data_IF_652133060025
#
_entry.id   IF_652133060025
#
_cell.length_a   1.000
_cell.length_b   1.000
_cell.length_c   1.000
_cell.angle_alpha   90.00
_cell.angle_beta   90.00
_cell.angle_gamma   90.00
#
_symmetry.space_group_name_H-M   'P 1'
#
loop_
_entity.id
_entity.type
_entity.pdbx_description
1 polymer ?
#
# COMPACT_ATOMS: atom_id res chain seq x y z
N UNK A 1 67.99 -10.35 15.98
CA UNK A 1 68.13 -8.87 16.44
C UNK A 1 67.01 -8.23 15.38
N UNK A 2 65.76 -9.34 14.09
CA UNK A 2 65.10 -8.68 14.09
C UNK A 2 63.66 -8.41 14.94
N UNK A 3 63.48 -9.48 16.36
CA UNK A 3 62.26 -9.40 16.89
C UNK A 3 62.45 -8.36 18.06
N UNK A 4 63.26 -7.58 18.37
CA UNK A 4 63.62 -6.72 19.16
C UNK A 4 63.21 -5.56 18.55
N UNK A 5 63.44 -5.49 17.76
CA UNK A 5 63.02 -3.73 16.60
C UNK A 5 61.56 -3.84 16.40
N UNK A 6 60.54 -4.93 16.14
CA UNK A 6 59.21 -4.89 16.36
C UNK A 6 58.43 -4.60 17.74
N UNK A 7 59.26 -5.13 18.79
CA UNK A 7 59.15 -5.08 19.78
C UNK A 7 58.72 -3.98 20.19
N UNK A 8 60.27 -2.73 20.10
CA UNK A 8 60.19 -1.75 20.57
C UNK A 8 59.53 -0.51 20.26
N UNK A 9 58.95 -1.03 18.47
CA UNK A 9 58.01 -0.03 17.98
C UNK A 9 56.52 -0.85 18.30
N UNK A 10 56.10 -1.38 18.93
CA UNK A 10 55.02 -1.23 19.08
C UNK A 10 54.74 -1.11 20.45
N UNK A 11 56.02 -1.19 21.35
CA UNK A 11 55.84 0.12 22.66
C UNK A 11 55.89 1.78 22.57
N UNK A 12 56.46 1.92 21.35
CA UNK A 12 56.69 3.39 21.26
C UNK A 12 54.96 3.57 20.45
N UNK A 13 54.48 2.61 20.01
CA UNK A 13 53.06 3.25 19.42
C UNK A 13 52.04 3.46 20.46
N UNK A 14 52.28 1.92 21.37
CA UNK A 14 51.62 1.98 22.67
C UNK A 14 51.43 3.25 23.88
N UNK A 15 53.11 3.42 23.40
CA UNK A 15 53.24 5.00 24.27
C UNK A 15 52.60 6.32 23.62
N UNK A 16 52.81 6.50 22.47
CA UNK A 16 52.44 7.18 21.52
C UNK A 16 50.35 7.66 22.06
N UNK A 17 49.95 6.50 21.79
CA UNK A 17 48.68 6.68 21.75
C UNK A 17 47.87 6.92 23.28
N UNK A 18 48.84 5.96 24.48
CA UNK A 18 47.82 6.26 25.76
C UNK A 18 48.63 7.85 26.08
N UNK A 19 49.46 8.98 25.69
CA UNK A 19 50.03 10.46 25.60
C UNK A 19 48.96 11.22 25.11
N UNK A 20 48.07 10.57 23.80
CA UNK A 20 47.03 11.45 22.92
C UNK A 20 45.87 11.26 23.47
N UNK A 21 45.18 10.53 24.50
CA UNK A 21 44.40 9.77 25.19
C UNK A 21 44.33 10.84 26.78
N UNK A 22 45.57 11.33 27.40
CA UNK A 22 45.42 12.05 28.22
C UNK A 22 45.31 13.42 28.01
N UNK A 23 45.56 14.11 27.26
CA UNK A 23 45.40 15.48 26.55
C UNK A 23 44.46 15.85 26.25
N UNK A 24 42.98 15.40 25.88
CA UNK A 24 41.57 15.44 25.78
C UNK A 24 40.80 15.79 26.71
N UNK A 25 41.53 15.72 27.89
CA UNK A 25 40.81 15.72 29.49
C UNK A 25 40.88 17.16 29.93
N UNK A 26 41.56 18.29 29.51
CA UNK A 26 41.47 19.13 30.39
C UNK A 26 41.19 20.82 29.57
N UNK A 27 40.39 20.75 29.09
CA UNK A 27 39.72 22.17 28.30
C UNK A 27 37.71 22.19 28.53
N UNK A 28 37.57 21.68 29.37
CA UNK A 28 36.02 21.77 30.02
C UNK A 28 35.91 23.43 30.17
N UNK A 29 36.24 24.29 29.23
CA UNK A 29 36.09 25.45 29.71
C UNK A 29 34.21 25.11 30.19
N UNK A 30 33.99 26.24 31.34
CA UNK A 30 32.59 26.61 32.01
C UNK A 30 31.88 27.61 31.35
N UNK A 31 31.25 26.28 30.65
CA UNK A 31 30.65 27.31 29.18
C UNK A 31 29.17 28.01 30.27
N UNK A 32 28.98 29.34 29.93
CA UNK A 32 28.58 30.14 31.21
C UNK A 32 26.67 29.10 30.93
N UNK A 33 26.09 28.93 31.85
CA UNK A 33 24.63 28.23 31.50
C UNK A 33 24.00 29.01 31.82
N UNK A 34 23.05 29.63 31.51
CA UNK A 34 21.90 30.55 31.63
C UNK A 34 20.91 29.68 32.50
N UNK A 35 20.68 30.23 33.59
CA UNK A 35 19.82 29.15 34.56
C UNK A 35 18.78 30.18 34.64
N UNK A 36 17.18 29.29 33.93
CA UNK A 36 15.78 29.88 34.31
C UNK A 36 14.97 29.22 35.37
N UNK A 37 14.67 29.35 36.15
CA UNK A 37 13.41 29.09 37.42
C UNK A 37 12.27 28.74 35.80
N UNK A 38 11.60 27.94 35.53
CA UNK A 38 10.44 26.98 34.62
C UNK A 38 9.56 26.50 35.17
N UNK A 39 8.15 27.20 35.61
CA UNK A 39 7.21 25.98 35.91
C UNK A 39 6.66 25.30 34.95
N UNK A 40 6.64 23.85 35.65
CA UNK A 40 6.44 22.71 35.02
C UNK A 40 5.21 21.93 35.77
N UNK A 41 4.68 21.31 34.85
CA UNK A 41 3.44 21.29 34.79
C UNK A 41 3.28 19.61 35.55
N UNK A 42 2.87 19.30 36.96
CA UNK A 42 3.45 18.02 37.49
C UNK A 42 2.10 17.24 37.18
N UNK A 43 0.68 17.81 37.30
CA UNK A 43 -0.50 16.68 37.01
C UNK A 43 -1.40 18.35 36.28
N UNK A 44 -2.11 17.49 35.36
CA UNK A 44 -2.61 18.42 33.88
C UNK A 44 -3.46 17.74 34.41
N UNK A 45 -5.02 18.33 33.96
CA UNK A 45 -6.13 17.82 33.96
C UNK A 45 -7.12 18.00 32.57
N UNK A 46 -7.42 17.49 31.72
CA UNK A 46 -7.87 17.78 30.31
C UNK A 46 -9.62 18.40 31.06
N UNK A 47 -10.10 19.83 31.20
CA UNK A 47 -10.69 20.46 31.15
C UNK A 47 -11.75 20.65 29.81
N UNK A 48 -13.00 20.54 29.90
CA UNK A 48 -14.06 20.49 28.82
C UNK A 48 -14.67 21.83 28.90
N UNK A 49 -13.20 22.51 27.98
CA UNK A 49 -14.10 23.95 27.31
C UNK A 49 -15.12 24.16 26.90
N UNK A 50 -15.51 23.67 25.79
CA UNK A 50 -16.45 23.68 24.84
C UNK A 50 -17.76 22.56 24.55
N UNK A 51 -18.71 22.24 24.89
CA UNK A 51 -19.70 20.99 24.48
C UNK A 51 -20.63 21.76 23.59
N UNK A 52 -20.91 20.20 22.52
CA UNK A 52 -21.72 20.29 21.66
C UNK A 52 -22.67 19.40 21.62
N UNK A 53 -24.11 19.75 21.20
CA UNK A 53 -25.03 18.86 21.36
C UNK A 53 -25.34 18.09 20.55
N UNK A 54 -25.26 16.49 20.18
CA UNK A 54 -25.56 15.89 19.05
C UNK A 54 -26.90 15.99 18.53
N UNK A 55 -26.96 16.35 17.21
CA UNK A 55 -28.14 16.70 16.76
C UNK A 55 -29.30 15.44 16.46
N UNK A 56 -28.73 14.27 16.67
CA UNK A 56 -29.64 12.93 16.94
C UNK A 56 -30.20 12.94 18.13
N UNK A 57 -31.36 12.88 18.70
CA UNK A 57 -32.21 12.45 20.15
C UNK A 57 -31.61 11.04 20.22
N UNK A 58 -30.79 11.10 21.53
CA UNK A 58 -30.26 9.25 22.02
C UNK A 58 -31.08 9.35 23.35
N UNK A 59 -30.96 7.67 23.63
CA UNK A 59 -31.71 7.67 24.73
C UNK A 59 -30.65 7.78 26.00
N UNK A 60 -31.66 8.86 26.98
CA UNK A 60 -30.99 9.63 28.20
C UNK A 60 -31.33 8.33 29.54
N UNK A 61 -32.71 7.96 29.77
CA UNK A 61 -32.93 7.32 30.50
C UNK A 61 -33.27 5.83 29.96
N UNK A 62 -33.01 4.93 30.38
CA UNK A 62 -33.47 3.20 29.88
C UNK A 62 -34.32 2.70 30.88
N UNK A 63 -35.42 2.43 30.96
CA UNK A 63 -36.54 1.38 31.54
C UNK A 63 -36.20 -0.19 31.09
N UNK A 64 -35.99 -1.02 32.00
CA UNK A 64 -36.09 -2.19 31.72
C UNK A 64 -37.38 -2.97 31.74
N UNK A 65 -37.32 -3.56 30.63
CA UNK A 65 -38.43 -4.38 30.18
C UNK A 65 -37.67 -5.69 30.38
N UNK A 66 -39.24 -6.93 31.16
CA UNK A 66 -39.12 -8.21 31.05
C UNK A 66 -39.75 -8.54 29.99
N UNK A 67 -39.27 -9.48 29.03
CA UNK A 67 -39.69 -10.16 27.84
C UNK A 67 -39.17 -11.51 27.69
N UNK A 68 -40.56 -11.98 27.66
CA UNK A 68 -40.47 -13.62 27.65
C UNK A 68 -39.90 -14.28 25.81
N UNK A 69 -38.63 -14.12 26.02
CA UNK A 69 -38.34 -14.06 24.21
C UNK A 69 -38.03 -15.65 24.08
N UNK A 70 -38.26 -16.33 22.88
CA UNK A 70 -37.83 -17.76 22.20
C UNK A 70 -36.21 -17.82 22.12
N UNK A 71 -35.65 -18.02 22.68
CA UNK A 71 -34.28 -18.39 22.71
C UNK A 71 -34.00 -19.64 22.25
N UNK A 72 -33.07 -19.89 20.94
CA UNK A 72 -32.57 -21.14 20.62
C UNK A 72 -31.39 -21.47 21.25
N UNK A 73 -31.84 -23.06 21.47
CA UNK A 73 -30.23 -23.56 22.33
C UNK A 73 -30.36 -24.81 21.78
N UNK A 74 -29.16 -25.77 21.56
CA UNK A 74 -29.32 -26.67 21.25
C UNK A 74 -29.74 -28.00 22.02
N UNK A 75 -30.65 -29.05 21.13
CA UNK A 75 -30.82 -29.88 22.08
C UNK A 75 -30.06 -31.33 21.73
N UNK A 76 -29.65 -31.11 20.86
CA UNK A 76 -28.55 -31.87 20.72
C UNK A 76 -27.22 -32.23 20.06
N UNK A 77 -26.09 -32.30 20.90
CA UNK A 77 -24.86 -31.77 20.36
C UNK A 77 -24.07 -33.04 19.70
N UNK A 78 -23.13 -33.02 18.62
CA UNK A 78 -22.16 -33.34 18.26
C UNK A 78 -21.50 -34.45 19.51
N UNK A 79 -21.10 -35.93 19.15
CA UNK A 79 -20.08 -36.63 19.86
C UNK A 79 -18.74 -35.86 19.70
N UNK A 80 -17.85 -35.08 20.26
CA UNK A 80 -16.44 -34.60 20.02
C UNK A 80 -15.82 -35.48 19.48
N UNK A 81 -15.82 -35.59 18.20
CA UNK A 81 -14.40 -36.63 17.61
C UNK A 81 -13.14 -36.57 18.58
N UNK A 82 -12.74 -37.20 19.36
CA UNK A 82 -11.53 -37.55 19.81
C UNK A 82 -10.50 -37.69 18.70
N UNK A 83 -9.27 -37.04 18.71
CA UNK A 83 -8.26 -37.31 18.54
C UNK A 83 -7.61 -38.29 17.97
N UNK A 84 -6.56 -39.00 17.26
CA UNK A 84 -5.74 -39.73 17.18
C UNK A 84 -5.01 -40.47 18.66
N UNK A 85 -4.40 -39.50 19.34
CA UNK A 85 -3.90 -39.89 20.66
C UNK A 85 -5.61 -39.56 21.79
N UNK A 86 -6.68 -40.02 21.68
CA UNK A 86 -7.66 -40.01 22.68
C UNK A 86 -8.04 -39.06 23.37
N UNK A 87 -7.67 -37.73 23.03
CA UNK A 87 -7.65 -36.45 23.79
C UNK A 87 -9.05 -36.00 22.83
N UNK A 88 -10.41 -35.52 23.43
CA UNK A 88 -10.86 -34.46 22.82
C UNK A 88 -10.84 -32.84 23.07
N UNK A 89 -10.16 -32.94 21.75
CA UNK A 89 -10.39 -31.53 21.91
C UNK A 89 -11.15 -30.14 22.27
N UNK A 90 -10.60 -28.82 23.22
CA UNK A 90 -11.73 -28.01 23.81
C UNK A 90 -12.08 -27.43 22.23
N UNK A 91 -12.85 -27.92 21.29
CA UNK A 91 -13.77 -27.14 20.40
C UNK A 91 -15.16 -26.75 20.78
N UNK A 92 -15.63 -25.96 19.82
CA UNK A 92 -17.12 -25.61 20.77
C UNK A 92 -17.51 -26.53 20.21
N UNK A 93 -18.72 -27.23 20.85
CA UNK A 93 -19.50 -28.54 20.40
C UNK A 93 -20.45 -27.78 19.34
N UNK A 94 -20.14 -28.59 18.27
CA UNK A 94 -21.16 -28.74 17.15
C UNK A 94 -22.57 -29.12 17.44
N UNK A 95 -23.75 -27.95 17.42
CA UNK A 95 -25.36 -28.40 17.40
C UNK A 95 -25.53 -29.24 16.24
N UNK A 96 -26.32 -30.66 16.91
CA UNK A 96 -27.05 -30.96 15.60
C UNK A 96 -28.10 -30.74 15.30
N UNK A 97 -28.99 -30.64 16.67
CA UNK A 97 -30.36 -30.31 16.73
C UNK A 97 -30.57 -29.22 17.61
N UNK A 98 -30.91 -27.97 16.99
CA UNK A 98 -31.65 -26.99 17.77
C UNK A 98 -33.19 -26.95 18.07
N UNK A 99 -33.44 -26.60 19.47
CA UNK A 99 -35.02 -26.17 19.96
C UNK A 99 -34.93 -24.57 20.04
N UNK A 100 -36.28 -24.46 20.56
CA UNK A 100 -36.95 -23.01 21.38
C UNK A 100 -37.27 -23.30 22.79
N UNK A 101 -36.17 -22.44 23.93
CA UNK A 101 -36.98 -22.39 24.68
C UNK A 101 -37.51 -21.01 25.29
N UNK A 102 -38.44 -20.76 25.83
CA UNK A 102 -38.67 -19.40 26.50
C UNK A 102 -37.86 -19.21 27.42
N UNK A 103 -36.90 -17.52 27.45
CA UNK A 103 -36.45 -17.38 28.54
C UNK A 103 -36.61 -15.86 28.46
N UNK A 104 -37.19 -15.56 30.06
CA UNK A 104 -37.08 -14.26 30.43
C UNK A 104 -35.96 -13.16 30.49
N UNK A 105 -36.03 -12.67 28.96
CA UNK A 105 -34.70 -11.36 28.81
C UNK A 105 -35.10 -10.07 29.60
N UNK A 106 -34.37 -9.37 30.15
CA UNK A 106 -34.03 -8.37 30.49
C UNK A 106 -33.66 -7.17 29.24
N UNK A 107 -34.36 -6.35 28.65
CA UNK A 107 -34.34 -5.82 27.38
C UNK A 107 -34.81 -4.56 28.12
N UNK A 108 -33.42 -3.43 27.62
CA UNK A 108 -33.36 -2.10 27.86
C UNK A 108 -34.66 -1.79 27.10
N UNK A 109 -35.79 -0.78 27.11
CA UNK A 109 -36.48 -0.21 26.71
C UNK A 109 -35.92 1.59 26.62
N UNK A 110 -36.32 2.39 25.74
CA UNK A 110 -35.89 3.98 26.11
C UNK A 110 -37.09 4.40 26.77
N UNK A 111 -37.02 4.96 27.94
CA UNK A 111 -38.11 5.75 28.16
C UNK A 111 -38.03 7.39 28.19
N UNK A 112 -36.70 7.86 27.95
CA UNK A 112 -36.37 9.22 27.59
C UNK A 112 -35.27 9.73 26.61
N UNK A 113 -35.83 10.18 25.91
CA UNK A 113 -34.93 10.48 24.34
C UNK A 113 -34.59 12.00 24.91
N UNK A 114 -33.07 12.31 24.91
CA UNK A 114 -32.69 13.77 25.06
C UNK A 114 -31.47 14.22 23.77
N UNK A 115 -30.89 15.31 24.10
CA UNK A 115 -29.99 15.38 23.62
C UNK A 115 -28.40 15.57 24.12
N UNK A 116 -27.63 14.60 23.96
CA UNK A 116 -26.22 14.34 24.68
C UNK A 116 -25.57 15.36 24.11
N UNK A 117 -24.95 15.99 25.28
CA UNK A 117 -23.90 16.88 25.39
C UNK A 117 -22.38 16.70 25.32
N UNK A 118 -21.37 16.01 24.47
CA UNK A 118 -20.15 16.03 24.03
C UNK A 118 -19.22 16.92 24.09
N UNK A 119 -18.37 16.85 25.36
CA UNK A 119 -17.47 18.16 24.90
C UNK A 119 -16.50 17.58 23.31
N UNK A 120 -16.68 18.66 23.02
CA UNK A 120 -15.96 19.23 21.63
C UNK A 120 -14.80 19.88 21.60
N UNK A 121 -14.35 20.66 22.69
CA UNK A 121 -12.91 21.20 23.02
C UNK A 121 -12.36 21.13 24.49
N UNK A 122 -11.17 20.24 24.50
CA UNK A 122 -10.70 20.20 25.64
C UNK A 122 -9.36 21.04 25.85
N UNK A 123 -9.14 21.84 26.99
CA UNK A 123 -8.06 22.50 27.51
C UNK A 123 -7.38 21.46 28.34
N UNK A 124 -5.93 21.52 28.61
CA UNK A 124 -5.35 21.34 29.21
C UNK A 124 -5.08 22.05 30.50
N UNK A 125 -5.78 22.37 31.69
CA UNK A 125 -5.26 22.70 32.99
C UNK A 125 -4.32 21.93 33.74
N UNK A 126 -3.30 23.00 34.03
CA UNK A 126 -2.42 21.81 35.29
C UNK A 126 -2.66 22.52 36.32
N UNK A 127 -2.85 20.97 36.95
CA UNK A 127 -3.48 21.52 38.22
C UNK A 127 -2.48 21.70 39.56
N UNK A 128 -1.45 20.71 39.28
CA UNK A 128 -0.08 21.10 39.98
C UNK A 128 1.30 21.37 39.33
N UNK A 129 1.86 22.90 39.52
CA UNK A 129 2.72 23.29 38.91
C UNK A 129 4.09 23.02 39.96
N UNK A 130 5.20 22.90 39.28
CA UNK A 130 6.98 22.85 40.21
C UNK A 130 8.01 23.87 39.55
N UNK A 131 8.34 24.43 40.27
CA UNK A 131 9.59 25.32 39.60
C UNK A 131 10.14 24.97 39.81
N UNK A 132 10.65 24.55 38.47
CA UNK A 132 12.62 23.65 38.12
C UNK A 132 13.38 24.43 37.63
N UNK A 133 14.68 24.59 38.57
CA UNK A 133 15.29 25.05 37.57
C UNK A 133 16.21 24.96 36.58
N UNK A 134 16.10 24.86 35.21
CA UNK A 134 16.42 24.75 34.20
C UNK A 134 17.58 25.73 33.36
N UNK A 135 18.89 24.62 33.36
CA UNK A 135 20.05 25.58 33.08
C UNK A 135 19.68 25.14 31.27
N UNK A 136 19.78 26.26 30.29
CA UNK A 136 19.99 25.99 29.30
C UNK A 136 21.60 26.13 28.81
N UNK A 137 22.43 25.61 27.75
CA UNK A 137 23.68 25.97 27.82
C UNK A 137 23.35 26.80 26.51
N UNK A 138 23.76 28.45 26.20
CA UNK A 138 23.29 29.17 25.25
C UNK A 138 24.37 28.84 23.89
N UNK A 139 23.79 28.00 23.20
CA UNK A 139 24.19 27.78 22.08
C UNK A 139 23.73 29.46 20.93
N UNK A 140 25.14 29.61 21.05
CA UNK A 140 25.05 31.01 19.90
C UNK A 140 24.27 30.49 18.46
N UNK A 141 23.14 30.90 18.21
CA UNK A 141 22.35 30.68 17.40
C UNK A 141 23.16 30.53 16.36
N UNK A 142 23.48 29.34 15.37
CA UNK A 142 24.34 29.33 14.10
C UNK A 142 24.04 30.61 13.25
N UNK A 143 24.85 31.00 13.09
CA UNK A 143 24.86 31.49 11.31
C UNK A 143 24.39 31.37 10.19
N UNK A 144 22.97 31.15 9.84
CA UNK A 144 22.86 30.50 9.04
C UNK A 144 22.95 31.47 7.46
N UNK A 145 24.20 30.70 6.59
CA UNK A 145 24.41 31.61 5.68
C UNK A 145 23.95 30.72 4.28
N UNK A 146 24.27 31.09 3.01
CA UNK A 146 23.74 30.99 1.98
C UNK A 146 22.36 31.29 1.27
N UNK A 147 21.22 30.81 0.25
CA UNK A 147 20.76 31.14 -0.50
C UNK A 147 19.30 30.84 0.11
N UNK A 148 18.00 31.58 0.58
CA UNK A 148 16.66 31.27 0.90
C UNK A 148 16.14 30.52 0.26
N UNK A 149 16.05 30.09 -0.93
CA UNK A 149 15.39 29.75 -2.25
C UNK A 149 16.27 28.43 -2.68
N UNK A 150 15.93 27.22 -2.95
CA UNK A 150 16.79 27.00 -4.79
C UNK A 150 15.94 26.89 -5.75
N UNK A 151 16.71 26.53 -6.84
CA UNK A 151 15.96 26.60 -8.12
C UNK A 151 15.34 25.53 -8.19
N UNK A 152 14.52 25.59 -9.66
CA UNK A 152 13.47 24.28 -9.91
C UNK A 152 14.66 23.34 -9.78
N UNK A 153 14.43 21.92 -9.61
CA UNK A 153 15.28 20.86 -9.70
C UNK A 153 16.50 20.82 -8.74
N UNK A 154 16.66 21.59 -7.68
CA UNK A 154 17.39 21.64 -6.73
C UNK A 154 17.12 21.58 -5.01
N UNK A 155 17.53 20.74 -4.20
CA UNK A 155 17.33 20.79 -2.94
C UNK A 155 17.92 21.57 -2.30
N UNK A 156 17.69 21.86 -0.93
CA UNK A 156 18.54 22.57 -0.03
C UNK A 156 18.90 22.82 0.92
N UNK A 157 20.46 21.23 0.99
CA UNK A 157 21.18 20.84 2.26
C UNK A 157 21.44 21.95 3.42
N UNK A 158 21.61 21.61 4.41
CA UNK A 158 22.50 21.98 5.13
C UNK A 158 23.49 21.56 5.71
N UNK A 159 24.65 22.31 5.69
CA UNK A 159 25.94 21.82 5.66
C UNK A 159 26.64 22.85 6.93
N UNK A 160 26.94 21.53 8.37
CA UNK A 160 27.63 22.24 9.32
C UNK A 160 29.03 22.37 9.62
N UNK A 161 29.91 23.19 9.32
CA UNK A 161 30.88 23.86 9.34
C UNK A 161 31.07 25.28 10.61
N UNK A 162 31.75 24.07 11.99
CA UNK A 162 32.01 24.69 13.13
C UNK A 162 30.64 25.24 13.85
N UNK A 163 30.65 26.79 14.06
CA UNK A 163 29.10 27.20 14.35
C UNK A 163 28.89 28.06 13.15
N UNK A 164 28.44 27.73 12.23
CA UNK A 164 28.09 28.26 11.04
C UNK A 164 27.00 27.15 9.85
N UNK A 165 25.84 26.61 9.89
CA UNK A 165 25.39 26.21 8.61
C UNK A 165 24.83 26.66 8.13
N UNK A 166 25.57 26.17 6.72
CA UNK A 166 25.72 26.96 5.41
C UNK A 166 24.29 26.35 4.80
N UNK A 167 23.38 26.56 3.87
CA UNK A 167 22.36 26.22 3.05
C UNK A 167 23.41 26.15 1.46
N UNK A 168 23.10 25.16 1.04
CA UNK A 168 23.96 24.75 -0.09
C UNK A 168 22.76 24.00 -1.02
N UNK A 169 22.23 24.39 -1.73
CA UNK A 169 21.67 24.17 -3.25
C UNK A 169 22.34 23.28 -3.96
N UNK A 170 21.42 22.06 -3.91
CA UNK A 170 22.61 20.53 -4.63
C UNK A 170 21.73 20.16 -5.26
N UNK A 171 21.98 20.10 -6.56
CA UNK A 171 21.21 19.79 -7.89
C UNK A 171 21.01 18.03 -7.55
N UNK A 172 19.54 17.88 -7.90
CA UNK A 172 18.96 15.88 -7.72
C UNK A 172 19.87 15.48 -9.06
N UNK A 173 21.14 15.85 -9.18
CA UNK A 173 21.55 14.59 -9.84
C UNK A 173 20.84 13.07 -9.61
N UNK A 174 19.47 12.63 -10.58
CA UNK A 174 19.03 11.92 -10.54
C UNK A 174 19.68 10.77 -10.46
N UNK A 175 20.48 10.19 -9.52
CA UNK A 175 20.63 9.02 -9.73
C UNK A 175 19.85 7.94 -10.22
N UNK A 176 20.52 7.42 -11.27
CA UNK A 176 19.98 5.93 -11.69
C UNK A 176 19.10 4.88 -11.16
N UNK A 177 18.00 5.11 -10.96
CA UNK A 177 17.73 4.28 -9.97
C UNK A 177 17.42 3.04 -10.59
N UNK A 178 18.12 2.16 -10.30
CA UNK A 178 18.08 0.40 -11.38
C UNK A 178 16.93 0.11 -9.64
N UNK A 179 15.54 -0.37 -10.31
CA UNK A 179 15.02 -0.80 -9.13
C UNK A 179 14.78 -2.34 -9.40
N UNK A 180 14.31 -3.17 -8.50
CA UNK A 180 13.93 -4.15 -8.18
C UNK A 180 12.21 -4.29 -8.02
N UNK A 181 11.42 -5.27 -8.66
CA UNK A 181 10.49 -5.20 -9.01
C UNK A 181 9.82 -6.19 -8.16
N UNK A 182 8.76 -6.37 -7.42
CA UNK A 182 7.54 -7.15 -7.14
C UNK A 182 6.65 -6.90 -7.26
N UNK A 183 5.78 -8.06 -8.25
CA UNK A 183 4.14 -7.81 -8.64
C UNK A 183 3.44 -8.95 -8.58
N UNK A 184 2.10 -8.34 -7.92
CA UNK A 184 1.34 -9.53 -7.69
C UNK A 184 0.34 -9.30 -8.72
N UNK A 185 -0.05 -10.11 -9.55
CA UNK A 185 -1.39 -10.24 -10.50
C UNK A 185 -2.48 -11.09 -10.20
N UNK A 186 -3.51 -10.56 -10.58
CA UNK A 186 -4.86 -11.37 -10.88
C UNK A 186 -5.33 -11.91 -9.49
N UNK A 187 -5.01 -13.09 -9.57
CA UNK A 187 -5.66 -14.32 -8.33
C UNK A 187 -4.31 -14.56 -7.45
N UNK A 188 -3.54 -14.31 -6.35
CA UNK A 188 -2.74 -13.50 -6.31
C UNK A 188 -1.64 -14.30 -6.41
N UNK A 189 -0.85 -14.23 -7.65
CA UNK A 189 0.62 -14.70 -8.57
C UNK A 189 1.44 -13.88 -8.13
N UNK A 190 2.42 -13.90 -7.32
CA UNK A 190 3.73 -13.63 -6.96
C UNK A 190 5.09 -13.19 -7.57
N UNK A 191 5.46 -12.57 -7.73
CA UNK A 191 7.06 -12.45 -8.30
C UNK A 191 7.61 -11.73 -7.15
N UNK A 192 8.44 -12.05 -6.37
CA UNK A 192 8.82 -11.53 -5.14
C UNK A 192 10.64 -10.66 -5.83
N UNK A 193 10.89 -9.65 -5.28
CA UNK A 193 11.66 -9.02 -5.64
C UNK A 193 13.62 -9.99 -5.48
N UNK A 194 13.68 -10.97 -5.66
CA UNK A 194 14.43 -11.89 -5.65
C UNK A 194 14.24 -12.54 -6.89
N UNK A 195 13.14 -12.84 -7.70
CA UNK A 195 12.37 -13.67 -8.48
C UNK A 195 12.00 -14.82 -8.33
N UNK A 196 11.18 -14.68 -7.01
CA UNK A 196 10.74 -16.22 -6.60
C UNK A 196 8.95 -16.15 -7.05
N UNK A 197 8.83 -17.21 -7.29
CA UNK A 197 7.52 -17.34 -7.81
C UNK A 197 6.69 -18.05 -7.07
N UNK A 198 5.31 -17.44 -6.58
CA UNK A 198 4.55 -18.35 -5.75
C UNK A 198 3.05 -17.97 -5.73
N UNK A 199 1.94 -18.70 -5.17
CA UNK A 199 0.72 -17.96 -5.32
C UNK A 199 -0.54 -18.18 -3.80
N UNK A 200 -0.88 -17.33 -3.84
CA UNK A 200 -1.14 -16.91 -2.26
C UNK A 200 -2.37 -16.31 -2.25
N UNK A 201 -3.70 -17.41 -1.79
CA UNK A 201 -4.82 -17.61 -1.77
C UNK A 201 -5.57 -17.06 -0.86
N UNK A 202 -4.82 -16.42 0.30
CA UNK A 202 -5.37 -16.08 1.29
C UNK A 202 -6.40 -14.54 1.11
N UNK A 203 -7.37 -15.21 2.26
CA UNK A 203 -7.85 -13.63 2.55
C UNK A 203 -7.64 -12.66 4.04
N UNK A 204 -7.54 -11.51 3.75
CA UNK A 204 -6.93 -10.91 4.57
C UNK A 204 -6.21 -9.67 4.16
N UNK A 205 -5.67 -8.32 4.90
CA UNK A 205 -5.26 -8.07 4.82
C UNK A 205 -3.19 -8.54 4.46
N UNK A 206 -2.17 -8.15 4.02
CA UNK A 206 -1.15 -8.54 3.67
C UNK A 206 -0.30 -7.77 3.63
N UNK A 207 0.90 -8.08 4.31
CA UNK A 207 2.54 -7.30 4.29
C UNK A 207 2.92 -7.62 3.14
N UNK A 208 2.87 -6.60 1.90
CA UNK A 208 3.69 -6.87 0.60
C UNK A 208 5.10 -6.71 0.56
N UNK A 209 5.37 -5.44 1.32
CA UNK A 209 7.02 -5.05 1.21
C UNK A 209 6.99 -4.03 2.50
N UNK A 210 8.17 -3.90 3.01
CA UNK A 210 8.32 -2.91 4.11
C UNK A 210 9.82 -2.55 4.35
N UNK A 211 10.35 -1.09 4.18
CA UNK A 211 11.51 -0.65 3.83
C UNK A 211 12.02 -0.40 5.18
N UNK A 212 13.35 -0.60 5.37
CA UNK A 212 14.07 -0.66 6.37
C UNK A 212 14.08 0.79 7.43
N UNK A 213 14.31 1.67 6.54
CA UNK A 213 14.33 3.06 7.25
C UNK A 213 12.34 3.53 7.71
N UNK A 214 11.61 2.36 7.54
CA UNK A 214 9.78 2.55 8.00
C UNK A 214 9.21 3.79 6.91
N UNK A 215 9.95 4.48 5.76
CA UNK A 215 9.22 5.27 5.51
C UNK A 215 8.17 4.69 4.19
N UNK A 216 8.60 3.59 4.01
CA UNK A 216 7.72 2.36 2.89
C UNK A 216 7.30 1.30 3.48
N UNK A 217 5.85 1.22 3.50
CA UNK A 217 5.01 -0.22 4.29
C UNK A 217 4.17 -0.06 2.51
N UNK A 218 3.81 -1.38 2.24
CA UNK A 218 2.63 -1.77 1.49
C UNK A 218 2.01 -2.87 2.08
N UNK A 219 0.49 -2.76 2.67
CA UNK A 219 -0.59 -3.71 2.47
C UNK A 219 -1.63 -3.89 1.11
N UNK A 220 -1.36 -5.76 0.69
CA UNK A 220 -2.41 -5.85 0.22
C UNK A 220 -3.87 -6.20 0.60
N UNK A 221 -4.79 -6.02 0.14
CA UNK A 221 -6.03 -6.44 0.40
C UNK A 221 -6.86 -7.70 0.03
N UNK A 222 -6.73 -8.74 0.08
CA UNK A 222 -7.33 -9.37 -0.93
C UNK A 222 -8.47 -10.47 -0.51
N UNK A 223 -9.15 -10.47 -1.02
CA UNK A 223 -10.30 -10.86 -0.99
C UNK A 223 -10.98 -11.68 -1.81
N UNK A 224 -11.79 -13.23 -1.40
CA UNK A 224 -12.62 -13.92 -1.95
C UNK A 224 -13.04 -14.16 -2.53
N UNK A 225 -14.24 -14.15 -3.59
CA UNK A 225 -15.26 -13.52 -4.18
C UNK A 225 -16.40 -15.01 -4.55
N UNK A 226 -17.75 -14.70 -4.65
CA UNK A 226 -18.81 -15.39 -4.04
C UNK A 226 -18.54 -16.41 -4.89
N UNK A 227 -18.41 -17.71 -4.60
CA UNK A 227 -18.77 -18.97 -5.35
C UNK A 227 -17.09 -19.69 -6.03
N UNK A 228 -16.15 -18.67 -5.57
CA UNK A 228 -14.66 -18.97 -6.33
C UNK A 228 -13.59 -19.70 -5.26
N UNK A 229 -12.97 -20.45 -5.88
CA UNK A 229 -11.85 -20.81 -5.24
C UNK A 229 -10.86 -20.14 -4.89
N UNK A 230 -10.54 -18.93 -5.57
CA UNK A 230 -9.44 -17.90 -5.68
C UNK A 230 -9.69 -16.66 -4.56
N UNK A 231 -8.72 -16.22 -4.37
CA UNK A 231 -9.18 -14.59 -3.96
C UNK A 231 -8.57 -13.80 -5.00
N UNK A 232 -9.38 -12.43 -4.82
CA UNK A 232 -8.52 -11.01 -6.05
C UNK A 232 -7.79 -10.03 -4.86
N UNK A 233 -7.28 -9.00 -5.72
CA UNK A 233 -6.50 -8.03 -4.86
C UNK A 233 -7.49 -7.01 -5.01
N UNK A 234 -8.63 -6.88 -3.87
CA UNK A 234 -9.43 -5.70 -3.98
C UNK A 234 -9.32 -3.90 -3.71
N UNK A 235 -7.69 -3.77 -3.15
CA UNK A 235 -7.23 -2.57 -2.44
C UNK A 235 -5.80 -2.84 -1.95
N UNK A 236 -5.12 -1.59 -2.07
CA UNK A 236 -3.67 -1.42 -1.23
C UNK A 236 -3.73 -0.37 -0.61
N UNK A 237 -3.40 -0.21 0.51
CA UNK A 237 -2.78 0.96 1.49
C UNK A 237 -1.47 0.86 2.27
N UNK A 238 -0.58 2.08 1.48
CA UNK A 238 0.57 2.55 1.29
C UNK A 238 1.16 3.44 2.71
N UNK A 239 2.04 3.17 3.58
CA UNK A 239 2.46 4.07 4.41
C UNK A 239 3.69 4.42 3.15
N UNK A 240 3.33 5.86 3.15
CA UNK A 240 4.27 6.73 1.85
C UNK A 240 5.30 7.56 2.69
N UNK A 241 5.30 8.09 3.74
CA UNK A 241 6.31 8.73 4.48
C UNK A 241 6.76 8.54 5.79
N UNK A 242 6.27 7.05 6.31
CA UNK A 242 6.68 6.43 7.95
C UNK A 242 5.38 7.31 8.49
N UNK A 243 4.30 7.99 7.86
CA UNK A 243 3.36 8.42 8.83
C UNK A 243 1.70 8.46 8.07
N UNK A 244 1.81 9.33 6.79
CA UNK A 244 0.86 9.19 5.95
C UNK A 244 0.10 7.84 5.21
N UNK A 245 -1.08 7.77 5.36
CA UNK A 245 -1.66 6.26 4.53
C UNK A 245 -2.07 7.10 3.53
N UNK A 246 -1.85 6.12 2.61
CA UNK A 246 -2.65 6.44 1.12
C UNK A 246 -2.83 5.08 0.45
N UNK A 247 -4.34 4.57 0.89
CA UNK A 247 -5.36 3.63 0.62
C UNK A 247 -5.95 4.02 -0.39
N UNK A 248 -5.95 3.05 -1.76
CA UNK A 248 -6.97 2.99 -2.95
C UNK A 248 -7.70 1.50 -2.75
N UNK A 249 -8.75 2.31 -2.85
CA UNK A 249 -9.73 0.92 -2.99
C UNK A 249 -11.00 1.48 -3.94
N UNK A 250 -11.45 0.49 -4.92
CA UNK A 250 -13.00 0.67 -5.28
C UNK A 250 -12.91 1.82 -6.13
N UNK A 251 -11.22 1.90 -6.88
CA UNK A 251 -11.26 3.50 -7.66
C UNK A 251 -11.03 4.36 -6.68
N UNK A 252 -11.37 4.55 -5.65
CA UNK A 252 -11.13 5.59 -4.46
C UNK A 252 -9.88 5.82 -3.80
N UNK A 253 -9.45 6.95 -3.90
CA UNK A 253 -8.14 7.01 -3.14
C UNK A 253 -8.29 7.74 -1.84
N UNK A 254 -7.52 7.46 -0.57
CA UNK A 254 -8.35 7.85 0.35
C UNK A 254 -6.77 8.42 1.38
N UNK A 255 -6.98 9.40 1.72
CA UNK A 255 -5.37 9.71 2.82
C UNK A 255 -6.27 9.79 4.26
N UNK A 256 -5.47 9.02 4.96
CA UNK A 256 -5.21 8.86 6.64
C UNK A 256 -6.87 8.46 6.88
N UNK A 257 -7.09 7.60 5.81
CA UNK A 257 -9.06 7.17 6.20
C UNK A 257 -9.99 8.04 5.75
N UNK A 258 -9.52 9.54 5.15
CA UNK A 258 -10.44 10.40 4.62
C UNK A 258 -10.83 10.36 3.04
N UNK A 259 -11.63 10.34 2.22
CA UNK A 259 -12.02 10.56 1.01
C UNK A 259 -10.57 11.30 0.69
N UNK A 260 -10.01 11.34 -0.54
CA UNK A 260 -8.72 12.66 -0.88
C UNK A 260 -8.97 12.72 -2.50
N UNK A 261 -9.37 14.07 -2.82
CA UNK A 261 -9.59 14.31 -4.40
C UNK A 261 -7.87 14.31 -5.16
N UNK A 262 -7.59 13.27 -5.79
CA UNK A 262 -6.40 13.28 -6.53
C UNK A 262 -6.61 13.99 -8.30
N UNK A 263 -6.10 14.98 -8.86
CA UNK A 263 -6.22 14.80 -9.88
C UNK A 263 -5.97 13.94 -10.89
N UNK A 264 -6.43 13.98 -12.24
CA UNK A 264 -6.02 12.86 -13.13
C UNK A 264 -4.74 13.75 -13.68
N UNK A 265 -3.89 12.67 -14.07
CA UNK A 265 -2.21 13.17 -14.84
C UNK A 265 -1.94 14.05 -14.31
N UNK A 266 -1.49 14.45 -13.13
CA UNK A 266 -1.24 15.01 -12.24
C UNK A 266 -0.27 14.82 -10.94
N UNK A 267 0.58 14.71 -10.47
CA UNK A 267 1.46 14.59 -9.55
C UNK A 267 0.90 15.41 -8.62
N UNK A 268 0.49 14.79 -7.35
CA UNK A 268 -0.29 15.61 -6.25
C UNK A 268 0.50 15.06 -5.10
N UNK A 269 1.37 16.18 -4.37
CA UNK A 269 1.59 16.16 -3.00
C UNK A 269 1.04 15.40 -1.71
N UNK A 270 1.84 14.55 -1.08
CA UNK A 270 0.88 14.20 0.55
C UNK A 270 1.38 15.44 1.05
N UNK A 271 0.07 16.13 2.15
CA UNK A 271 0.08 16.90 2.50
C UNK A 271 1.21 17.56 3.55
N UNK A 272 1.35 16.11 4.29
CA UNK A 272 2.55 16.48 4.98
C UNK A 272 3.83 16.84 4.53
N UNK A 273 5.09 17.65 5.12
CA UNK A 273 6.15 18.20 4.80
C UNK A 273 7.46 17.07 4.95
N UNK A 274 6.78 15.70 4.80
CA UNK A 274 7.82 14.53 5.26
C UNK A 274 7.74 13.90 3.46
N UNK A 275 7.35 14.58 2.61
CA UNK A 275 6.86 14.21 1.00
C UNK A 275 6.33 12.90 0.96
N UNK A 276 6.61 12.19 -0.54
CA UNK A 276 5.41 11.48 -0.80
C UNK A 276 4.50 11.71 -2.31
N UNK A 277 3.90 11.40 -2.87
CA UNK A 277 3.34 11.44 -4.31
C UNK A 277 2.72 11.03 -4.69
N UNK A 278 1.00 11.58 -5.30
CA UNK A 278 0.27 10.09 -5.90
C UNK A 278 -0.27 10.80 -7.22
N UNK A 279 0.33 9.86 -8.11
CA UNK A 279 0.23 9.99 -9.78
C UNK A 279 -1.63 9.61 -10.07
N UNK A 280 -2.23 9.79 -10.74
CA UNK A 280 -3.54 9.00 -10.74
C UNK A 280 -3.25 9.43 -12.54
N UNK A 281 -3.21 8.33 -13.12
CA UNK A 281 -3.93 7.98 -14.53
C UNK A 281 -5.26 7.47 -14.73
N UNK A 282 -5.50 7.18 -16.15
CA UNK A 282 -7.23 6.97 -16.42
C UNK A 282 -7.42 5.28 -15.83
N UNK A 283 -6.40 4.84 -15.79
CA UNK A 283 -6.83 3.42 -14.83
C UNK A 283 -5.84 3.18 -13.85
N UNK A 284 -4.52 3.90 -13.62
CA UNK A 284 -3.68 3.25 -13.12
C UNK A 284 -3.10 4.46 -11.83
N UNK A 285 -3.15 3.83 -10.47
CA UNK A 285 -2.56 4.84 -9.44
C UNK A 285 -1.27 4.66 -9.12
N UNK A 286 0.35 5.62 -9.35
CA UNK A 286 1.15 5.40 -8.91
C UNK A 286 1.90 6.09 -7.62
N UNK A 287 2.01 5.89 -6.62
CA UNK A 287 2.41 5.80 -5.32
C UNK A 287 3.56 6.30 -5.10
N UNK A 288 4.58 7.34 -4.57
CA UNK A 288 5.69 7.26 -4.83
C UNK A 288 5.97 7.78 -3.24
N UNK A 289 7.23 7.22 -2.63
CA UNK A 289 7.64 7.88 -1.09
C UNK A 289 9.10 8.60 -1.19
N UNK A 290 9.29 9.61 -0.23
CA UNK A 290 10.48 10.31 -0.27
C UNK A 290 11.70 9.05 -0.57
N UNK A 291 11.73 7.99 -0.38
CA UNK A 291 13.20 7.03 -0.54
C UNK A 291 13.17 6.46 -2.04
N UNK A 292 12.25 6.83 -2.55
CA UNK A 292 12.31 6.53 -4.34
C UNK A 292 11.07 5.48 -4.20
N UNK A 293 11.13 4.57 -2.77
CA UNK A 293 10.51 3.33 -3.29
C UNK A 293 8.89 3.87 -4.26
N UNK A 294 8.22 2.73 -5.42
CA UNK A 294 6.77 3.38 -5.37
C UNK A 294 5.98 1.94 -5.68
N UNK A 295 5.10 2.25 -5.81
CA UNK A 295 3.56 1.53 -5.62
C UNK A 295 2.84 1.85 -7.34
N UNK A 296 2.79 1.06 -7.85
CA UNK A 296 1.80 1.08 -9.03
C UNK A 296 0.28 -0.01 -8.66
N UNK A 297 -0.84 0.41 -8.95
CA UNK A 297 -2.01 -0.15 -8.97
C UNK A 297 -2.49 -0.15 -10.21
N UNK A 298 -2.65 -1.20 -10.62
CA UNK A 298 -3.71 -0.92 -12.11
C UNK A 298 -4.40 -1.61 -12.61
N UNK A 299 -5.51 -1.10 -12.33
CA UNK A 299 -6.75 -1.47 -12.45
C UNK A 299 -7.44 -2.84 -13.63
N UNK A 300 -7.86 -3.73 -12.77
CA UNK A 300 -8.13 -4.79 -13.83
C UNK A 300 -9.51 -5.37 -13.81
N UNK A 301 -10.09 -5.94 -14.72
CA UNK A 301 -11.33 -6.56 -14.17
C UNK A 301 -11.09 -7.90 -14.45
N UNK A 302 -11.30 -8.95 -13.60
CA UNK A 302 -11.48 -11.12 -14.35
C UNK A 302 -12.83 -10.92 -13.79
N UNK A 303 -13.56 -11.63 -14.99
CA UNK A 303 -14.89 -11.93 -15.04
C UNK A 303 -15.65 -10.42 -14.53
N UNK A 304 -16.59 -10.13 -13.55
CA UNK A 304 -17.22 -9.59 -12.88
C UNK A 304 -16.79 -8.89 -11.83
N UNK A 305 -16.07 -9.36 -11.70
CA UNK A 305 -14.66 -8.60 -10.54
C UNK A 305 -13.89 -7.71 -10.71
N UNK A 306 -13.82 -5.95 -9.74
CA UNK A 306 -12.90 -5.31 -10.04
C UNK A 306 -11.81 -5.62 -9.18
N UNK A 307 -10.55 -5.95 -10.08
CA UNK A 307 -9.58 -6.42 -9.35
C UNK A 307 -8.11 -5.26 -9.36
N UNK A 308 -6.63 -4.97 -8.98
CA UNK A 308 -5.93 -4.50 -9.07
C UNK A 308 -4.68 -5.64 -9.39
N UNK A 309 -3.75 -4.86 -10.31
CA UNK A 309 -2.27 -5.58 -10.02
C UNK A 309 -1.41 -4.42 -9.77
N UNK A 310 -0.70 -4.77 -8.81
CA UNK A 310 0.19 -4.27 -7.81
C UNK A 310 1.73 -4.53 -8.24
N UNK A 311 2.40 -3.75 -8.72
CA UNK A 311 3.79 -3.68 -8.83
C UNK A 311 4.28 -2.88 -7.64
N UNK A 312 5.31 -3.74 -6.87
CA UNK A 312 6.14 -2.62 -5.97
C UNK A 312 7.39 -2.47 -6.51
N UNK A 313 7.99 -1.19 -6.37
CA UNK A 313 9.53 -1.22 -7.19
C UNK A 313 10.56 -0.66 -5.61
N UNK A 314 11.45 -0.84 -6.01
CA UNK A 314 12.12 -0.71 -4.72
C UNK A 314 14.21 0.01 -5.16
N UNK A 315 14.76 0.69 -4.86
CA UNK A 315 15.84 1.00 -5.44
C UNK A 315 16.51 -0.44 -4.84
N UNK A 316 17.56 -1.23 -6.47
CA UNK A 316 18.10 -2.33 -6.38
C UNK A 316 19.43 -2.48 -5.12
N UNK A 317 20.41 -0.72 -5.03
CA UNK A 317 21.00 -0.83 -4.40
C UNK A 317 20.74 -0.95 -2.41
N UNK A 318 19.15 -0.87 -2.28
CA UNK A 318 18.84 -0.77 -1.38
C UNK A 318 18.22 -1.80 -0.71
N UNK A 319 19.12 -2.72 -0.14
CA UNK A 319 18.92 -3.94 0.67
C UNK A 319 17.74 -3.80 1.90
N UNK A 320 17.04 -2.31 1.87
CA UNK A 320 16.36 -2.27 2.82
C UNK A 320 15.21 -3.05 3.03
N UNK A 321 14.22 -4.13 2.00
CA UNK A 321 13.20 -4.61 2.01
C UNK A 321 13.45 -5.70 3.26
N UNK A 322 13.12 -5.10 4.18
CA UNK A 322 13.03 -6.31 5.63
C UNK A 322 12.39 -7.02 5.80
N UNK A 323 11.25 -6.80 5.23
CA UNK A 323 9.84 -7.42 5.52
C UNK A 323 8.61 -7.79 4.49
N UNK A 324 7.36 -8.74 4.50
CA UNK A 324 6.60 -8.59 3.54
C UNK A 324 6.31 -9.99 2.35
N UNK A 325 5.46 -10.06 2.25
CA UNK A 325 5.53 -11.43 1.02
C UNK A 325 6.21 -11.00 -0.38
N UNK A 326 6.76 -9.92 -0.64
CA UNK A 326 7.84 -9.49 -1.92
C UNK A 326 9.00 -9.53 -1.81
N UNK A 327 9.41 -9.81 -0.36
CA UNK A 327 11.00 -10.12 0.29
C UNK A 327 11.12 -11.81 0.25
N UNK A 328 10.11 -12.27 1.16
CA UNK A 328 9.90 -13.61 0.78
C UNK A 328 9.36 -14.17 1.37
N UNK A 329 8.92 -15.31 1.01
CA UNK A 329 7.63 -16.15 1.01
C UNK A 329 7.69 -16.96 2.77
N UNK A 330 7.73 -16.36 3.59
CA UNK A 330 8.41 -17.14 5.05
C UNK A 330 6.46 -16.81 6.00
N UNK A 331 6.52 -18.43 6.52
CA UNK A 331 5.62 -18.70 7.55
C UNK A 331 4.97 -17.39 8.83
N UNK A 332 6.09 -16.00 8.74
CA UNK A 332 5.91 -14.95 9.30
C UNK A 332 5.48 -14.08 8.44
N UNK A 333 5.32 -14.23 7.24
CA UNK A 333 4.90 -12.89 6.11
C UNK A 333 3.58 -13.59 5.33
N UNK A 334 3.60 -15.00 5.63
CA UNK A 334 1.93 -15.14 5.44
C UNK A 334 0.92 -14.67 6.27
N UNK A 335 1.51 -14.21 7.73
CA UNK A 335 0.14 -13.69 8.88
C UNK A 335 -0.15 -12.36 7.92
N UNK A 336 -1.64 -12.24 8.56
CA UNK A 336 -2.82 -11.32 8.36
C UNK A 336 -1.88 -10.43 8.86
N UNK A 337 -2.20 -8.72 8.19
CA UNK A 337 -1.70 -7.66 8.44
C UNK A 337 -3.05 -6.69 9.25
N UNK A 338 -2.62 -5.90 10.20
CA UNK A 338 -3.59 -4.69 10.16
C UNK A 338 -3.25 -3.24 10.65
N UNK A 339 -3.39 -2.39 10.88
CA UNK A 339 -3.12 -1.04 10.89
C UNK A 339 -3.06 0.33 9.47
N UNK A 340 -2.55 -0.45 8.41
CA UNK A 340 -2.86 0.68 7.41
C UNK A 340 -4.00 0.64 6.66
N UNK A 341 -4.98 -0.24 7.01
CA UNK A 341 -6.06 -0.79 6.08
C UNK A 341 -7.35 0.01 6.91
N UNK A 342 -8.16 0.73 6.27
CA UNK A 342 -9.71 1.53 6.76
C UNK A 342 -10.29 0.03 7.61
N UNK A 343 -10.79 -1.06 6.38
CA UNK A 343 -11.62 -2.42 7.24
C UNK A 343 -10.52 -3.03 7.17
N UNK A 344 -10.75 -3.92 8.62
CA UNK A 344 -9.77 -5.01 8.39
C UNK A 344 -10.56 -6.09 8.13
N UNK A 345 -10.01 -7.07 6.79
CA UNK A 345 -10.54 -7.88 6.68
C UNK A 345 -10.44 -9.47 7.38
N UNK A 346 -10.94 -9.34 8.03
CA UNK A 346 -11.05 -10.97 9.23
C UNK A 346 -10.68 -11.71 8.42
N UNK A 347 -9.16 -12.48 8.68
CA UNK A 347 -8.15 -13.45 7.89
C UNK A 347 -9.13 -14.46 7.93
N UNK A 348 -9.83 -15.24 6.36
CA UNK A 348 -10.47 -15.79 6.93
C UNK A 348 -9.31 -17.14 6.51
N UNK A 349 -8.74 -18.25 6.92
CA UNK A 349 -7.89 -18.95 6.03
C UNK A 349 -8.22 -19.90 5.32
N UNK A 350 -8.22 -20.15 4.27
CA UNK A 350 -8.83 -20.85 2.84
C UNK A 350 -7.25 -21.45 2.13
N UNK A 351 -6.66 -22.34 2.36
CA UNK A 351 -5.96 -23.39 1.39
C UNK A 351 -4.66 -22.81 1.05
N UNK A 352 -3.47 -23.77 1.26
CA UNK A 352 -2.19 -23.84 0.76
C UNK A 352 -1.77 -22.78 -0.43
N UNK A 353 -0.57 -22.03 0.35
CA UNK A 353 0.43 -21.38 -0.10
C UNK A 353 1.46 -22.83 -1.16
N UNK A 354 1.31 -22.21 -2.44
CA UNK A 354 2.21 -23.77 -2.85
C UNK A 354 2.70 -22.84 -3.76
N UNK A 355 4.57 -23.17 -3.17
CA UNK A 355 5.70 -22.84 -3.80
C UNK A 355 5.90 -23.13 -5.28
N UNK A 356 5.82 -22.45 -6.42
CA UNK A 356 5.71 -23.30 -7.89
C UNK A 356 6.58 -24.24 -8.11
N UNK A 357 6.35 -25.09 -8.39
CA UNK A 357 7.24 -26.32 -8.74
C UNK A 357 7.73 -25.98 -10.18
N UNK A 358 9.31 -25.70 -9.27
CA UNK A 358 10.43 -25.81 -10.60
C UNK A 358 10.09 -26.90 -11.11
N UNK A 359 10.76 -26.98 -12.49
CA UNK A 359 11.11 -28.34 -12.68
C UNK A 359 12.20 -28.84 -12.51
N UNK A 360 12.47 -30.10 -12.32
CA UNK A 360 13.25 -31.08 -11.13
C UNK A 360 14.66 -31.04 -12.23
N UNK A 361 14.68 -30.53 -13.57
CA UNK A 361 16.01 -31.09 -14.79
C UNK A 361 15.18 -29.60 -15.76
N UNK A 362 16.98 -29.12 -15.89
CA UNK A 362 16.92 -27.99 -17.42
C UNK A 362 16.34 -28.63 -18.81
N UNK A 363 16.39 -30.06 -18.79
CA UNK A 363 15.77 -31.07 -19.95
C UNK A 363 13.90 -30.69 -19.58
N UNK A 364 13.71 -30.68 -18.34
CA UNK A 364 11.80 -30.19 -18.53
C UNK A 364 11.32 -29.15 -18.76
N UNK A 365 12.71 -27.85 -18.44
CA UNK A 365 12.38 -26.62 -18.49
C UNK A 365 12.37 -26.22 -20.04
N UNK A 366 13.33 -27.02 -21.01
CA UNK A 366 13.61 -26.94 -22.30
C UNK A 366 12.43 -27.55 -23.00
N UNK A 367 11.70 -28.41 -22.70
CA UNK A 367 10.77 -29.51 -23.36
C UNK A 367 9.16 -28.29 -23.09
N UNK A 368 8.95 -27.88 -21.85
CA UNK A 368 8.33 -26.85 -21.75
C UNK A 368 8.08 -25.83 -22.46
N UNK A 369 9.19 -25.11 -22.96
CA UNK A 369 9.73 -23.88 -23.44
C UNK A 369 9.41 -23.90 -25.13
N UNK A 370 9.29 -25.35 -25.35
CA UNK A 370 8.69 -25.79 -26.81
C UNK A 370 7.63 -26.15 -26.96
N UNK A 371 7.02 -26.65 -25.82
CA UNK A 371 5.49 -26.96 -25.95
C UNK A 371 4.92 -25.58 -25.78
N UNK A 372 5.36 -24.54 -25.10
CA UNK A 372 4.74 -22.73 -25.08
C UNK A 372 5.23 -21.68 -26.09
N UNK A 373 6.12 -22.27 -26.90
CA UNK A 373 6.37 -21.87 -28.17
C UNK A 373 5.51 -22.66 -29.34
N UNK A 374 5.12 -23.73 -29.30
CA UNK A 374 4.12 -24.50 -30.32
C UNK A 374 2.56 -23.80 -30.15
N UNK A 375 2.05 -23.83 -28.52
CA UNK A 375 1.30 -23.14 -28.50
C UNK A 375 1.09 -21.70 -28.80
N UNK A 376 1.61 -20.79 -29.17
CA UNK A 376 2.24 -19.42 -29.67
C UNK A 376 2.49 -18.26 -28.33
N UNK A 377 2.78 -18.86 -27.77
CA UNK A 377 3.44 -18.45 -26.41
C UNK A 377 4.44 -16.80 -27.29
N UNK A 378 4.31 -15.71 -26.93
CA UNK A 378 5.36 -14.92 -27.51
C UNK A 378 6.35 -14.91 -26.76
N UNK A 379 7.62 -14.14 -27.34
CA UNK A 379 8.98 -14.10 -25.93
C UNK A 379 8.48 -13.81 -25.23
N UNK A 380 7.74 -12.63 -24.53
CA UNK A 380 7.28 -11.98 -23.40
C UNK A 380 6.71 -13.00 -22.71
N UNK A 381 5.63 -13.73 -23.35
CA UNK A 381 5.07 -14.76 -22.63
C UNK A 381 5.57 -15.89 -22.27
N UNK A 382 6.81 -16.57 -22.71
CA UNK A 382 7.51 -17.54 -22.72
C UNK A 382 8.10 -18.10 -21.42
N UNK A 383 7.95 -17.08 -20.58
CA UNK A 383 8.63 -17.64 -19.03
C UNK A 383 7.42 -17.81 -18.07
N UNK A 384 6.19 -17.44 -18.33
CA UNK A 384 4.68 -17.26 -17.64
C UNK A 384 4.51 -18.91 -18.39
N UNK A 385 4.37 -18.88 -19.49
CA UNK A 385 3.86 -20.25 -20.12
C UNK A 385 4.31 -21.61 -19.35
N UNK A 386 5.71 -21.26 -19.72
CA UNK A 386 6.74 -22.30 -18.71
C UNK A 386 6.32 -22.53 -17.53
N UNK A 387 6.15 -21.24 -17.06
CA UNK A 387 5.72 -21.70 -15.24
C UNK A 387 4.45 -22.22 -14.59
N UNK A 388 3.36 -21.71 -15.62
CA UNK A 388 2.30 -22.21 -15.28
C UNK A 388 2.44 -23.96 -15.90
N UNK A 389 3.51 -24.48 -17.02
CA UNK A 389 3.08 -25.65 -17.31
C UNK A 389 3.85 -26.61 -16.10
N UNK A 390 4.64 -26.10 -15.17
CA UNK A 390 4.98 -26.83 -14.03
C UNK A 390 4.56 -26.90 -12.79
N UNK A 391 3.31 -25.75 -12.90
CA UNK A 391 2.66 -25.77 -12.16
C UNK A 391 1.31 -27.20 -11.93
N UNK A 392 1.63 -27.20 -13.53
CA UNK A 392 0.14 -28.14 -13.87
C UNK A 392 0.87 -29.77 -13.59
N UNK A 393 -0.27 -30.32 -12.47
CA UNK A 393 0.29 -31.69 -12.01
C UNK A 393 -0.18 -32.91 -12.43
N UNK A 394 -1.08 -32.72 -13.46
CA UNK A 394 -1.77 -33.87 -13.91
C UNK A 394 -1.54 -32.98 -15.55
N UNK A 395 -1.80 -34.08 -16.83
CA UNK A 395 -1.80 -34.39 -18.21
C UNK A 395 -2.92 -33.34 -18.57
N UNK A 396 -4.40 -33.26 -17.82
CA UNK A 396 -5.11 -32.25 -17.95
C UNK A 396 -5.29 -31.28 -17.95
N UNK A 397 -4.60 -30.61 -16.88
CA UNK A 397 -4.05 -29.24 -16.77
C UNK A 397 -3.18 -28.86 -17.52
N UNK A 398 -2.11 -29.39 -18.26
CA UNK A 398 -1.25 -29.13 -18.65
C UNK A 398 -1.61 -29.12 -20.24
N UNK A 399 -2.92 -29.99 -21.00
CA UNK A 399 -3.78 -29.20 -21.90
C UNK A 399 -4.18 -28.04 -22.05
N UNK A 400 -5.08 -27.58 -20.36
CA UNK A 400 -5.38 -26.72 -20.59
C UNK A 400 -5.03 -25.53 -20.75
N UNK A 401 -3.58 -25.13 -20.10
CA UNK A 401 -2.66 -24.14 -20.06
C UNK A 401 -2.30 -23.86 -21.73
N UNK A 402 -1.57 -25.15 -22.20
CA UNK A 402 -1.20 -24.94 -23.75
C UNK A 402 -2.29 -24.62 -24.33
N UNK A 403 -4.13 -24.72 -24.41
CA UNK A 403 -5.50 -24.03 -25.31
C UNK A 403 -5.20 -22.58 -24.46
N UNK A 404 -5.11 -22.40 -23.38
CA UNK A 404 -5.18 -20.86 -23.22
C UNK A 404 -4.54 -20.60 -23.88
N UNK A 405 -2.93 -20.08 -24.44
CA UNK A 405 -1.93 -19.55 -25.33
C UNK A 405 -2.33 -19.35 -26.57
N UNK A 406 -2.84 -21.04 -27.01
CA UNK A 406 -3.45 -21.43 -28.36
C UNK A 406 -4.35 -20.43 -28.86
N UNK A 407 -5.56 -20.07 -28.07
CA UNK A 407 -6.50 -18.86 -28.02
C UNK A 407 -6.03 -17.78 -28.27
N UNK A 408 -4.92 -17.31 -27.49
CA UNK A 408 -4.48 -15.83 -27.17
C UNK A 408 -3.93 -15.72 -28.68
N UNK A 409 -3.17 -16.65 -28.88
CA UNK A 409 -2.64 -16.60 -30.63
C UNK A 409 -3.45 -16.46 -31.70
N UNK A 410 -4.63 -16.89 -31.39
CA UNK A 410 -5.62 -16.87 -32.40
C UNK A 410 -6.41 -15.24 -32.35
N UNK A 411 -6.54 -15.28 -30.64
CA UNK A 411 -7.36 -13.70 -31.10
C UNK A 411 -6.30 -12.61 -31.67
N UNK A 412 -5.16 -12.88 -31.52
CA UNK A 412 -4.17 -11.66 -31.74
C UNK A 412 -3.70 -11.59 -32.98
N UNK A 413 -4.00 -13.11 -33.97
CA UNK A 413 -4.30 -13.12 -35.66
C UNK A 413 -5.46 -12.60 -35.84
N UNK A 414 -6.91 -12.74 -35.39
CA UNK A 414 -8.29 -12.33 -35.99
C UNK A 414 -8.04 -10.48 -35.72
N UNK A 415 -7.51 -9.80 -34.35
CA UNK A 415 -7.57 -8.13 -34.57
C UNK A 415 -5.84 -8.02 -35.45
N UNK A 416 -4.96 -8.60 -35.63
CA UNK A 416 -4.11 -8.44 -36.69
C UNK A 416 -5.03 -8.19 -37.80
N UNK A 417 -5.20 -9.27 -38.21
CA UNK A 417 -5.95 -9.58 -39.65
C UNK A 417 -7.30 -8.52 -39.88
N UNK A 418 -7.76 -8.36 -38.60
CA UNK A 418 -8.91 -6.90 -38.91
C UNK A 418 -8.45 -5.47 -38.95
N UNK A 419 -6.84 -5.03 -38.60
CA UNK A 419 -6.16 -4.15 -39.01
C UNK A 419 -5.27 -3.99 -40.19
N UNK A 420 -5.37 -4.74 -41.16
CA UNK A 420 -4.79 -4.86 -42.58
C UNK A 420 -5.71 -4.21 -43.86
N UNK A 421 -5.48 -3.73 -44.14
CA UNK A 421 -6.58 -2.74 -45.13
C UNK A 421 -7.09 -2.95 -46.67
N UNK A 422 -8.52 -2.47 -46.40
CA UNK A 422 -9.23 -2.10 -47.82
C UNK A 422 -7.70 -2.30 -49.06
N UNK A 423 -8.14 -3.02 -49.95
CA UNK A 423 -7.48 -3.10 -51.20
C UNK A 423 -7.02 -1.77 -51.93
N UNK A 424 -5.92 -1.06 -52.53
CA UNK A 424 -5.93 -0.03 -53.23
C UNK A 424 -6.33 -0.72 -54.70
N UNK A 425 -7.67 0.28 -55.10
CA UNK A 425 -8.47 0.51 -56.00
C UNK A 425 -7.20 1.29 -57.08
N UNK A 426 -6.60 0.59 -58.06
CA UNK A 426 -6.13 1.22 -58.97
C UNK A 426 -6.99 2.55 -59.97
N UNK A 427 -6.07 3.19 -59.69
CA UNK A 427 -6.58 4.45 -60.80
C UNK A 427 -6.69 4.09 -61.99
N UNK A 428 -7.75 3.97 -63.20
CA UNK A 428 -8.02 3.54 -64.16
C UNK A 428 -8.58 5.37 -64.79
N UNK A 429 -7.49 6.22 -65.13
CA UNK A 429 -8.12 7.26 -65.95
C UNK A 429 -8.95 6.98 -67.05
N UNK A 430 -9.85 8.35 -67.25
CA UNK A 430 -10.78 8.95 -68.20
C UNK A 430 -11.38 9.73 -68.07
N UNK A 431 -10.66 10.30 -69.27
CA UNK A 431 -11.18 11.81 -69.85
C UNK A 431 -11.87 12.37 -69.03
N UNK A 432 -12.25 13.78 -69.58
CA UNK A 432 -12.87 15.04 -69.93
C UNK A 432 -13.88 14.95 -70.39
N UNK A 433 -15.11 15.58 -69.45
CA UNK A 433 -15.86 16.28 -70.24
C UNK A 433 -16.34 17.68 -69.54
N UNK A 434 -16.07 18.78 -70.28
CA UNK A 434 -17.05 20.13 -69.76
C UNK A 434 -18.34 19.63 -69.99
N UNK A 435 -18.91 20.64 -68.86
CA UNK A 435 -20.52 21.35 -69.20
C UNK A 435 -20.37 22.18 -68.05
N UNK A 436 -20.83 23.82 -68.41
CA UNK A 436 -21.11 24.79 -67.75
C UNK A 436 -22.20 24.49 -67.42
N UNK A 437 -22.52 25.53 -66.69
CA UNK A 437 -23.84 26.06 -65.84
C UNK A 437 -23.91 26.55 -64.35
N UNK A 438 -24.17 27.43 -63.52
CA UNK A 438 -24.49 28.71 -64.12
C UNK A 438 -24.64 29.34 -62.53
N UNK A 439 -24.76 30.68 -62.39
CA UNK A 439 -25.27 31.39 -60.86
C UNK A 439 -26.59 31.40 -61.04
N UNK A 440 -27.04 30.83 -59.48
CA UNK A 440 -28.27 32.00 -59.37
C UNK A 440 -27.97 32.33 -57.50
N UNK A 441 -28.45 33.20 -57.36
CA UNK A 441 -28.60 34.66 -56.28
C UNK A 441 -29.64 34.79 -55.44
N UNK A 442 -29.92 34.84 -54.36
CA UNK A 442 -30.96 35.02 -53.56
C UNK A 442 -32.49 34.69 -53.05
N UNK A 443 -33.49 34.52 -52.40
CA UNK A 443 -33.62 35.53 -51.46
C UNK A 443 -33.91 35.02 -50.16
N UNK A 444 -34.06 36.18 -49.08
CA UNK A 444 -34.63 36.09 -47.80
C UNK A 444 -36.55 36.01 -48.13
N UNK A 445 -36.92 35.13 -47.20
CA UNK A 445 -37.85 36.14 -46.39
C UNK A 445 -38.26 35.74 -44.60
N UNK A 446 -38.69 36.29 -43.94
CA UNK A 446 -39.12 36.59 -42.40
C UNK A 446 -40.79 35.59 -42.77
N UNK A 447 -40.70 35.14 -41.24
CA UNK A 447 -42.09 35.63 -40.34
C UNK A 447 -41.77 35.38 -39.56
N UNK A 448 -42.44 36.19 -38.72
CA UNK A 448 -42.57 36.69 -36.42
C UNK A 448 -43.81 35.55 -36.30
N UNK A 449 -44.43 35.45 -35.83
CA UNK A 449 -45.26 35.72 -34.56
C UNK A 449 -44.98 35.20 -33.34
N UNK A 450 -45.62 36.36 -32.50
CA UNK A 450 -45.76 36.68 -30.70
C UNK A 450 -47.36 35.49 -30.83
N UNK A 451 -47.48 35.39 -29.35
CA UNK A 451 -47.65 35.56 -28.48
C UNK A 451 -48.51 35.19 -27.26
N UNK A 452 -48.45 35.03 -25.79
CA UNK A 452 -49.41 34.93 -24.99
C UNK A 452 -49.59 33.58 -23.74
N UNK A 453 -48.87 34.13 -22.74
CA UNK A 453 -49.27 33.97 -20.98
C UNK A 453 -50.78 32.56 -21.20
N UNK A 454 -49.95 32.14 -19.74
CA UNK A 454 -50.60 32.45 -18.12
C UNK A 454 -49.57 32.16 -17.44
#
# INVERSE_FOLDING_TARGET
MRFTLALLLVLVILAATTLAKTEYEKKCTKIPLKCKKISVCLKAQSKCVEHRETPTKVCVKYQEVIKRSKVAYCKKYAKPVKDKCGNTPAGPKVCLETGFKTKTVVTKKCVKRGVKRYCHKHKNVCLKKKTKKVCQKIIKKPKITGPKTCKAGEFMKFVVEGNHTKRVCTKVVPKKVVYKTCTVYNDPHFTAFKGDRFDYHAEGDFNLAETADGLFKVHGTFKRFDNQAWTGIVGAAILVNGKDVVEVKDRVVYLNKKVWSVAENQLTYVPENRGGSVLLTKNDFTIISPNQAKVQLAFSTFGNNNIFNINVFVDKDDSNVSKGLCAEFSEENKKPVTGLTRKVTVAKTAVNAYKVKKFDSATDKKNAKIQCLAAGASKKDLDNCVSDLAQASNPKHKTMVLAVYKKLKSNKKIALNAVLPLGTHKHKGAKSSHKKHKHHKKHKHHKKSKHHKK
#
